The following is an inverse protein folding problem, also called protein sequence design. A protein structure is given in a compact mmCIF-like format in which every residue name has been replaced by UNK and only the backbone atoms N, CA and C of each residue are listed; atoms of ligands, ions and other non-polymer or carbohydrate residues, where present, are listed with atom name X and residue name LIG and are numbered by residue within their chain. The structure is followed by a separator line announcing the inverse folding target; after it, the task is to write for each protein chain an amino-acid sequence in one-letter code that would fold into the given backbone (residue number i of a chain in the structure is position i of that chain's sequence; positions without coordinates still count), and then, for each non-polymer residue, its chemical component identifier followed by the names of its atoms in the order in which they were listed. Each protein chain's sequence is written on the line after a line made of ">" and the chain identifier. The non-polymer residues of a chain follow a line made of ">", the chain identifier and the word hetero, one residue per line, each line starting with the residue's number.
data_IF_958313351439
#
_entry.id   IF_958313351439
#
_cell.length_a   1.000
_cell.length_b   1.000
_cell.length_c   1.000
_cell.angle_alpha   90.00
_cell.angle_beta   90.00
_cell.angle_gamma   90.00
#
_symmetry.space_group_name_H-M   'P 1'
#
loop_
_entity.id
_entity.type
_entity.pdbx_description
1 polymer ?
#
# COMPACT_ATOMS: atom_id res chain seq x y z
N UNK A 1 23.49 -6.60 0.67
CA UNK A 1 22.67 -7.48 -0.21
C UNK A 1 21.25 -7.53 1.05
N UNK A 2 20.29 -7.26 0.77
CA UNK A 2 19.10 -6.73 1.36
C UNK A 2 18.08 -7.79 1.25
N UNK A 3 17.00 -8.39 1.33
CA UNK A 3 16.46 -9.10 1.64
C UNK A 3 15.12 -8.05 1.87
N UNK A 4 13.57 -8.20 1.11
CA UNK A 4 12.83 -6.97 1.19
C UNK A 4 11.57 -7.50 1.57
N UNK A 5 10.93 -7.41 2.49
CA UNK A 5 9.07 -7.69 2.77
C UNK A 5 8.65 -8.31 1.36
N UNK A 6 7.64 -8.59 1.17
CA UNK A 6 6.57 -8.79 -0.03
C UNK A 6 5.70 -7.47 0.34
N UNK A 7 4.96 -7.20 -0.87
CA UNK A 7 3.95 -5.63 -1.06
C UNK A 7 2.65 -6.09 -0.34
N UNK A 8 2.93 -5.17 0.68
CA UNK A 8 1.50 -5.26 1.66
C UNK A 8 0.30 -4.93 0.45
N UNK A 9 0.06 -4.04 -0.54
CA UNK A 9 -0.98 -3.58 -0.99
C UNK A 9 -0.97 -4.85 -1.88
N UNK A 10 -0.39 -5.58 -2.81
CA UNK A 10 -0.61 -6.43 -3.18
C UNK A 10 -1.15 -7.73 -2.23
N UNK A 11 -0.53 -8.13 -1.46
CA UNK A 11 -0.86 -9.17 -0.61
C UNK A 11 -2.74 -9.12 -0.20
N UNK A 12 -3.01 -7.70 0.29
CA UNK A 12 -4.57 -7.22 0.47
C UNK A 12 -5.41 -7.64 -0.24
N UNK A 13 -5.16 -7.29 -1.86
CA UNK A 13 -6.08 -7.41 -2.88
C UNK A 13 -6.28 -8.92 -3.74
N UNK A 14 -4.96 -9.81 -3.24
CA UNK A 14 -4.62 -11.08 -3.41
C UNK A 14 -5.86 -11.65 -2.45
N UNK A 15 -5.60 -11.40 -1.36
CA UNK A 15 -6.64 -12.01 0.20
C UNK A 15 -8.48 -12.11 -0.12
N UNK A 16 -8.28 -11.10 -0.42
CA UNK A 16 -9.59 -10.56 -0.85
C UNK A 16 -10.29 -11.35 -2.21
N UNK A 17 -9.18 -11.14 -3.47
CA UNK A 17 -9.60 -12.30 -4.54
C UNK A 17 -9.83 -13.74 -4.00
N UNK A 18 -8.44 -14.04 -3.48
CA UNK A 18 -8.76 -15.25 -2.96
C UNK A 18 -9.59 -16.01 -2.71
N UNK A 19 -10.09 -14.96 -1.19
CA UNK A 19 -11.01 -14.87 -0.19
C UNK A 19 -12.88 -15.29 -1.34
N UNK A 20 -13.23 -14.20 -2.16
CA UNK A 20 -13.48 -14.37 -3.21
C UNK A 20 -14.13 -15.87 -4.01
N UNK A 21 -12.65 -16.44 -4.38
CA UNK A 21 -12.79 -17.02 -5.37
C UNK A 21 -13.11 -18.56 -4.48
N UNK A 22 -14.12 -19.50 -6.24
CA UNK A 22 -14.62 -20.77 -5.45
C UNK A 22 -13.67 -21.96 -5.30
N UNK A 23 -12.57 -22.04 -4.18
CA UNK A 23 -11.94 -23.01 -4.19
C UNK A 23 -10.73 -22.60 -3.47
N UNK A 24 -10.12 -23.40 -3.39
CA UNK A 24 -8.72 -23.20 -3.01
C UNK A 24 -7.31 -22.41 -3.50
N UNK A 25 -6.81 -21.08 -3.04
CA UNK A 25 -5.93 -20.46 -3.44
C UNK A 25 -5.02 -20.14 -3.31
N UNK A 26 -3.46 -20.15 -3.11
CA UNK A 26 -2.08 -20.17 -2.50
C UNK A 26 -1.42 -18.94 -3.17
N UNK A 27 -1.04 -17.96 -1.55
CA UNK A 27 -0.61 -17.00 -1.78
C UNK A 27 0.92 -17.36 -1.32
N UNK A 28 1.80 -17.11 -2.71
CA UNK A 28 3.22 -17.52 -2.30
C UNK A 28 3.67 -16.08 -1.38
N UNK A 29 4.71 -16.13 -0.12
CA UNK A 29 5.33 -15.38 0.45
C UNK A 29 4.70 -13.70 0.42
N UNK A 30 3.24 -14.05 1.17
CA UNK A 30 2.44 -13.23 1.43
C UNK A 30 3.33 -12.13 2.42
N UNK A 31 2.90 -11.01 2.77
CA UNK A 31 3.46 -10.15 3.66
C UNK A 31 2.48 -10.70 4.98
N UNK A 32 3.43 -11.00 6.27
CA UNK A 32 3.45 -10.86 7.16
C UNK A 32 3.30 -9.90 8.06
N UNK A 33 2.46 -9.00 8.35
CA UNK A 33 2.15 -7.85 8.62
C UNK A 33 0.92 -6.90 9.55
N UNK A 34 1.07 -6.36 10.58
CA UNK A 34 -0.60 -6.25 11.53
C UNK A 34 -1.28 -5.83 10.39
N UNK A 35 -1.18 -5.23 8.63
CA UNK A 35 -2.48 -4.57 8.29
C UNK A 35 -3.13 -6.08 7.43
N UNK A 36 -2.00 -6.88 6.97
CA UNK A 36 -2.23 -7.94 6.22
C UNK A 36 -2.90 -9.08 6.93
N UNK A 37 -2.32 -9.33 8.30
CA UNK A 37 -3.26 -9.94 9.46
C UNK A 37 -4.62 -9.50 10.03
N UNK A 38 -4.85 -8.26 10.03
CA UNK A 38 -5.49 -7.59 10.38
C UNK A 38 -7.21 -7.84 8.99
N UNK A 39 -6.15 -7.81 8.00
CA UNK A 39 -7.37 -8.31 6.76
C UNK A 39 -7.66 -9.94 6.87
N UNK A 40 -6.97 -10.75 7.12
CA UNK A 40 -6.74 -12.27 7.69
C UNK A 40 -8.07 -12.48 9.05
N UNK A 41 -7.82 -11.42 9.57
CA UNK A 41 -9.08 -11.90 11.07
C UNK A 41 -10.45 -11.53 10.91
N UNK A 42 -10.12 -10.50 9.90
CA UNK A 42 -11.49 -9.97 9.37
C UNK A 42 -12.48 -11.40 8.04
N UNK A 43 -12.05 -11.39 7.39
CA UNK A 43 -11.86 -12.51 6.92
C UNK A 43 -12.27 -13.85 6.75
N UNK A 44 -11.72 -14.17 8.03
CA UNK A 44 -11.61 -15.54 9.24
C UNK A 44 -13.12 -15.06 9.97
N UNK A 45 -13.66 -14.09 10.48
CA UNK A 45 -14.80 -13.63 10.90
C UNK A 45 -15.56 -13.46 10.05
N UNK A 46 -15.93 -13.10 8.85
CA UNK A 46 -16.28 -13.30 7.82
C UNK A 46 -16.83 -14.60 6.91
N UNK A 47 -15.74 -15.82 7.66
CA UNK A 47 -16.25 -17.55 7.28
C UNK A 47 -15.19 -18.06 6.43
N UNK A 48 -14.18 -16.85 5.96
CA UNK A 48 -13.60 -17.75 5.06
C UNK A 48 -12.39 -18.68 5.98
N UNK A 49 -11.29 -19.61 5.29
CA UNK A 49 -10.88 -20.53 6.23
C UNK A 49 -8.87 -19.81 5.54
N UNK A 50 -8.15 -19.74 6.30
CA UNK A 50 -6.83 -19.11 6.08
C UNK A 50 -5.77 -20.11 6.69
N UNK A 51 -5.15 -20.92 6.17
CA UNK A 51 -3.69 -21.29 6.56
C UNK A 51 -2.72 -20.68 6.81
N UNK A 52 -2.10 -20.25 7.44
CA UNK A 52 -0.89 -19.35 7.08
C UNK A 52 0.19 -20.34 7.26
N UNK A 53 1.23 -19.84 6.87
CA UNK A 53 2.78 -20.16 7.17
C UNK A 53 3.61 -19.36 6.57
N UNK A 54 4.63 -19.04 6.78
CA UNK A 54 5.77 -18.01 6.51
C UNK A 54 6.23 -17.80 4.92
N UNK A 55 5.91 -19.19 4.17
CA UNK A 55 6.24 -19.08 3.12
C UNK A 55 4.85 -19.06 2.19
N UNK A 56 3.54 -19.70 2.66
CA UNK A 56 2.45 -19.35 1.91
C UNK A 56 1.81 -19.35 2.86
N UNK A 57 0.21 -18.69 2.27
CA UNK A 57 -1.45 -18.70 3.07
C UNK A 57 -2.43 -19.55 2.43
N UNK A 58 -2.77 -20.32 2.44
CA UNK A 58 -3.48 -20.77 1.53
C UNK A 58 -5.08 -20.49 2.41
N UNK A 59 -5.79 -20.37 1.21
CA UNK A 59 -7.01 -19.00 1.25
C UNK A 59 -8.29 -19.94 0.99
N UNK A 60 -9.14 -20.64 1.41
CA UNK A 60 -10.01 -21.75 0.97
C UNK A 60 -11.53 -20.45 1.11
N UNK A 61 -11.73 -19.88 -0.45
CA UNK A 61 -12.61 -19.18 -0.35
C UNK A 61 -13.90 -19.61 0.00
N UNK A 62 -14.67 -19.05 0.25
CA UNK A 62 -15.81 -18.82 1.07
C UNK A 62 -17.23 -18.48 0.48
N UNK A 63 -18.33 -18.59 0.52
CA UNK A 63 -19.73 -18.25 0.59
C UNK A 63 -20.22 -16.97 1.76
N UNK A 64 -19.44 -16.96 2.48
CA UNK A 64 -19.16 -15.88 3.80
C UNK A 64 -20.13 -15.83 4.59
N UNK A 65 -20.63 -17.15 4.86
CA UNK A 65 -21.82 -17.21 5.67
C UNK A 65 -21.29 -16.80 6.99
N UNK A 66 -21.88 -15.85 7.98
CA UNK A 66 -21.12 -15.51 9.00
C UNK A 66 -22.74 -15.03 9.73
N UNK A 67 -22.55 -15.31 11.41
CA UNK A 67 -23.48 -14.20 12.34
C UNK A 67 -22.68 -13.41 12.92
N UNK A 68 -21.28 -12.77 12.49
CA UNK A 68 -20.57 -12.35 13.62
C UNK A 68 -20.95 -10.44 13.10
N UNK A 69 -21.51 -9.76 14.18
CA UNK A 69 -22.09 -8.51 14.56
C UNK A 69 -21.13 -7.32 14.38
N UNK A 70 -19.68 -8.09 14.74
CA UNK A 70 -18.62 -6.70 14.59
C UNK A 70 -17.58 -6.79 13.61
N UNK A 71 -16.87 -6.35 13.30
CA UNK A 71 -15.19 -6.25 12.47
C UNK A 71 -14.58 -5.25 13.01
N UNK A 72 -13.34 -5.85 13.56
CA UNK A 72 -12.40 -4.07 14.08
C UNK A 72 -11.30 -4.56 12.78
N UNK A 73 -11.05 -3.63 12.31
CA UNK A 73 -10.03 -3.26 11.50
C UNK A 73 -8.48 -2.41 12.05
N UNK A 74 -8.77 -2.65 13.27
CA UNK A 74 -7.42 -2.09 13.84
C UNK A 74 -7.16 -0.75 13.14
N UNK A 75 -5.69 -0.76 12.61
CA UNK A 75 -5.07 0.46 12.26
C UNK A 75 -5.26 0.41 10.61
N UNK A 76 -5.90 -0.76 9.92
CA UNK A 76 -5.57 -0.95 8.45
C UNK A 76 -6.36 0.36 7.72
N UNK A 77 -5.95 0.99 7.19
CA UNK A 77 -6.83 1.88 6.24
C UNK A 77 -7.36 0.80 5.10
N UNK A 78 -6.80 0.55 4.29
CA UNK A 78 -7.11 -0.53 3.60
C UNK A 78 -8.49 -1.58 3.79
N UNK A 79 -7.73 -2.24 4.57
CA UNK A 79 -8.56 -3.49 5.39
C UNK A 79 -10.16 -3.03 5.44
N UNK A 80 -10.18 -1.47 6.38
CA UNK A 80 -11.57 -1.09 6.65
C UNK A 80 -12.04 -0.69 5.38
N UNK A 81 -11.71 -0.14 4.55
CA UNK A 81 -12.30 0.56 3.06
C UNK A 81 -12.31 -0.57 2.54
N UNK A 82 -11.51 -1.93 1.66
CA UNK A 82 -12.19 -3.06 1.48
C UNK A 82 -13.09 -3.73 1.66
N UNK A 83 -12.91 -4.09 3.23
CA UNK A 83 -13.95 -4.43 3.87
C UNK A 83 -15.62 -4.05 4.08
N UNK A 84 -15.47 -2.85 4.04
CA UNK A 84 -16.71 -1.83 4.14
C UNK A 84 -17.63 -1.76 2.81
N UNK A 85 -16.65 -1.96 2.09
CA UNK A 85 -17.53 -2.60 0.51
C UNK A 85 -17.64 -3.98 0.04
N UNK A 86 -17.15 -4.81 0.89
CA UNK A 86 -17.05 -6.22 0.39
C UNK A 86 -18.57 -6.59 1.50
N UNK A 87 -18.65 -6.27 2.35
CA UNK A 87 -19.60 -6.66 3.22
C UNK A 87 -20.99 -5.63 2.86
N UNK A 88 -21.04 -4.91 1.87
CA UNK A 88 -22.02 -4.46 1.49
C UNK A 88 -22.68 -4.64 0.40
N UNK A 89 -21.80 -5.07 -0.53
CA UNK A 89 -21.80 -6.11 -1.84
C UNK A 89 -22.81 -7.53 -1.43
N UNK A 90 -22.03 -8.26 -0.18
CA UNK A 90 -22.51 -9.66 0.34
C UNK A 90 -23.52 -9.21 1.11
N UNK A 91 -23.98 -8.23 1.82
CA UNK A 91 -24.95 -7.99 2.14
C UNK A 91 -25.17 -8.48 3.39
N UNK A 92 -23.92 -7.97 3.44
CA UNK A 92 -23.42 -8.49 5.75
C UNK A 92 -24.04 -7.43 6.61
N UNK A 93 -25.28 -7.69 7.42
CA UNK A 93 -25.41 -6.67 8.10
C UNK A 93 -24.19 -7.04 9.73
N UNK A 94 -23.30 -6.59 9.58
CA UNK A 94 -22.27 -5.92 10.83
C UNK A 94 -22.11 -3.87 10.74
N UNK A 95 -21.41 -4.13 11.98
CA UNK A 95 -20.76 -3.61 12.85
C UNK A 95 -19.22 -2.94 12.12
N UNK A 96 -18.67 -1.86 11.61
CA UNK A 96 -17.34 -2.12 11.10
C UNK A 96 -16.60 -0.82 11.79
N UNK A 97 -15.28 -0.92 12.58
CA UNK A 97 -14.74 -0.29 13.53
C UNK A 97 -13.31 -0.60 13.31
N UNK A 98 -12.33 -0.01 14.23
CA UNK A 98 -11.12 0.28 14.21
C UNK A 98 -10.49 1.13 15.49
N UNK A 99 -9.47 1.56 15.12
CA UNK A 99 -8.62 2.16 16.39
C UNK A 99 -8.93 3.59 16.11
N UNK A 100 -9.25 4.74 16.98
CA UNK A 100 -9.18 5.63 16.97
C UNK A 100 -8.25 6.86 15.97
N UNK A 101 -7.32 6.19 15.52
CA UNK A 101 -6.97 7.27 14.64
C UNK A 101 -7.08 6.65 13.29
N UNK A 102 -7.78 5.00 12.99
CA UNK A 102 -8.11 5.03 11.84
C UNK A 102 -9.54 5.70 11.51
N UNK A 103 -10.48 5.94 12.47
CA UNK A 103 -11.64 6.45 12.28
C UNK A 103 -11.99 7.74 11.98
N UNK A 104 -10.91 9.08 12.36
CA UNK A 104 -10.63 9.83 11.97
C UNK A 104 -10.41 10.03 10.35
N UNK A 105 -9.56 9.11 9.69
CA UNK A 105 -9.59 8.81 8.34
C UNK A 105 -10.73 9.30 7.53
N UNK A 106 -10.79 9.56 5.95
CA UNK A 106 -11.82 9.75 4.91
C UNK A 106 -12.87 8.08 4.84
N UNK A 107 -13.87 8.25 5.04
CA UNK A 107 -14.64 7.12 4.61
C UNK A 107 -16.43 7.10 4.06
N UNK A 108 -16.46 8.59 4.68
CA UNK A 108 -17.70 9.14 4.25
C UNK A 108 -18.10 8.85 2.99
N UNK A 109 -17.68 9.58 1.95
CA UNK A 109 -17.72 9.35 0.93
C UNK A 109 -17.79 8.07 0.23
N UNK A 110 -17.14 7.25 0.28
CA UNK A 110 -17.30 5.36 0.25
C UNK A 110 -18.59 4.82 0.66
N UNK A 111 -19.19 5.70 2.37
CA UNK A 111 -20.33 4.98 2.57
C UNK A 111 -21.47 5.90 1.92
N UNK A 112 -21.54 6.92 1.65
CA UNK A 112 -22.50 7.63 0.62
C UNK A 112 -22.56 6.80 -0.42
N UNK A 113 -21.76 6.59 -1.43
CA UNK A 113 -21.91 5.84 -3.04
C UNK A 113 -22.56 4.33 -2.97
N UNK A 114 -22.32 3.96 -1.61
CA UNK A 114 -22.47 2.55 -1.63
C UNK A 114 -24.41 2.39 -1.25
N UNK A 115 -24.66 3.80 -0.60
CA UNK A 115 -26.30 4.13 0.22
C UNK A 115 -27.10 4.28 -1.45
N UNK A 116 -26.90 4.78 -2.50
CA UNK A 116 -27.59 5.74 -3.13
C UNK A 116 -28.09 4.88 -4.68
N UNK A 117 -27.46 3.97 -4.91
CA UNK A 117 -27.84 3.20 -6.12
C UNK A 117 -27.28 2.10 -6.26
N UNK A 118 -27.35 0.56 -6.70
CA UNK A 118 -26.79 -0.46 -6.71
C UNK A 118 -26.17 -0.55 -8.60
N UNK A 119 -26.77 0.00 -8.91
CA UNK A 119 -26.36 -0.21 -10.08
C UNK A 119 -25.20 0.77 -11.22
N UNK A 120 -25.39 2.23 -10.50
CA UNK A 120 -24.64 3.04 -10.43
C UNK A 120 -23.63 3.86 -8.97
N UNK A 121 -22.87 3.76 -9.45
CA UNK A 121 -21.68 4.37 -8.26
C UNK A 121 -21.65 5.59 -8.31
N UNK A 122 -21.11 6.47 -7.93
CA UNK A 122 -20.37 8.04 -8.03
C UNK A 122 -19.72 8.41 -6.51
N UNK A 123 -18.05 7.93 -7.04
CA UNK A 123 -17.22 8.32 -6.28
C UNK A 123 -16.21 9.39 -6.39
N UNK A 124 -15.94 9.88 -4.86
CA UNK A 124 -14.53 10.84 -5.55
C UNK A 124 -13.01 10.14 -5.97
N UNK A 125 -12.90 11.04 -7.05
CA UNK A 125 -11.03 10.41 -7.39
C UNK A 125 -9.65 10.67 -6.63
N UNK A 126 -10.12 11.94 -6.02
CA UNK A 126 -9.05 12.59 -5.05
C UNK A 126 -8.90 12.28 -3.85
N UNK A 127 -9.74 11.67 -3.48
CA UNK A 127 -9.50 11.48 -1.52
C UNK A 127 -8.69 10.26 -1.41
N UNK A 128 -8.80 9.39 -1.95
CA UNK A 128 -8.05 8.27 -1.68
C UNK A 128 -8.60 6.45 -2.85
N UNK A 129 -7.87 6.45 -3.60
CA UNK A 129 -7.82 4.85 -4.55
C UNK A 129 -8.58 3.73 -3.74
N UNK A 130 -8.53 4.07 -2.67
CA UNK A 130 -8.67 2.29 -2.22
C UNK A 130 -10.61 2.53 -1.48
N UNK A 131 -11.10 3.72 -2.25
CA UNK A 131 -12.51 3.56 -2.11
C UNK A 131 -12.83 3.51 -3.30
N UNK A 132 -12.24 3.38 -4.65
CA UNK A 132 -12.25 2.63 -5.82
C UNK A 132 -12.16 1.49 -5.78
N UNK A 133 -10.54 0.92 -5.02
CA UNK A 133 -10.14 0.07 -5.22
C UNK A 133 -11.31 -1.32 -4.67
N UNK A 134 -11.52 -1.25 -3.01
CA UNK A 134 -12.80 -1.78 -2.62
C UNK A 134 -13.85 -1.88 -3.32
N UNK A 135 -14.28 -1.12 -3.95
CA UNK A 135 -15.46 -0.80 -4.98
C UNK A 135 -15.47 -2.18 -6.20
N UNK A 136 -13.99 -1.74 -6.56
CA UNK A 136 -13.76 -2.71 -7.73
C UNK A 136 -13.70 -3.87 -7.24
N UNK A 137 -13.28 -4.76 -6.39
CA UNK A 137 -12.71 -5.66 -5.98
C UNK A 137 -14.37 -6.58 -5.45
N UNK A 138 -15.45 -6.11 -5.37
CA UNK A 138 -16.52 -6.04 -4.47
C UNK A 138 -17.75 -6.03 -6.15
N UNK A 139 -17.62 -5.58 -6.85
CA UNK A 139 -18.64 -5.27 -7.64
C UNK A 139 -18.93 -6.19 -8.68
N UNK A 140 -17.87 -7.37 -9.00
CA UNK A 140 -18.24 -8.24 -9.40
C UNK A 140 -19.10 -9.33 -8.80
N UNK A 141 -19.57 -9.32 -7.29
CA UNK A 141 -20.53 -9.96 -6.81
C UNK A 141 -21.88 -9.43 -7.05
N UNK A 142 -22.23 -8.25 -7.65
CA UNK A 142 -23.52 -7.72 -7.82
C UNK A 142 -24.33 -8.65 -9.20
N UNK A 143 -26.05 -8.74 -8.71
CA UNK A 143 -26.40 -9.74 -9.30
C UNK A 143 -26.58 -9.17 -10.77
N UNK A 144 -26.43 -7.83 -11.25
CA UNK A 144 -26.55 -6.83 -12.11
C UNK A 144 -25.40 -5.79 -12.52
N UNK A 145 -25.36 -5.52 -13.67
CA UNK A 145 -23.98 -4.72 -14.14
C UNK A 145 -23.97 -3.65 -13.38
N UNK A 146 -22.87 -2.67 -13.04
CA UNK A 146 -22.83 -1.67 -12.35
C UNK A 146 -21.60 -0.48 -12.77
N UNK A 147 -21.69 0.32 -13.14
CA UNK A 147 -21.07 1.71 -13.40
C UNK A 147 -20.50 2.64 -11.77
N UNK A 148 -19.25 2.75 -12.19
CA UNK A 148 -18.91 3.14 -11.22
C UNK A 148 -18.09 5.11 -12.21
N UNK A 149 -18.59 5.56 -11.73
CA UNK A 149 -18.46 7.25 -12.07
C UNK A 149 -17.55 8.00 -11.00
N UNK A 150 -16.33 8.49 -12.02
CA UNK A 150 -15.41 9.40 -10.36
C UNK A 150 -16.12 10.79 -10.42
N UNK A 151 -16.05 11.31 -9.68
CA UNK A 151 -16.67 12.48 -9.74
C UNK A 151 -15.65 14.03 -9.66
N UNK A 152 -14.13 13.67 -9.66
CA UNK A 152 -12.62 14.14 -9.59
C UNK A 152 -11.93 13.44 -10.04
N UNK A 153 -10.86 14.19 -11.12
CA UNK A 153 -10.31 13.15 -11.50
C UNK A 153 -9.21 12.23 -10.29
N UNK A 154 -8.61 11.11 -10.99
CA UNK A 154 -8.03 9.77 -10.54
C UNK A 154 -6.70 10.44 -9.98
N UNK A 155 -6.81 10.32 -8.52
CA UNK A 155 -5.37 10.36 -7.97
C UNK A 155 -4.75 9.04 -7.39
N UNK A 156 -3.57 8.79 -7.55
CA UNK A 156 -2.79 7.05 -6.63
C UNK A 156 -3.78 6.48 -8.17
N UNK A 157 -3.98 6.36 -9.29
CA UNK A 157 -3.70 5.57 -10.62
C UNK A 157 -3.20 4.37 -9.98
N UNK A 158 -1.81 4.28 -9.99
CA UNK A 158 -1.49 3.10 -10.09
C UNK A 158 -2.05 1.87 -8.71
N UNK A 159 -2.18 2.39 -7.94
CA UNK A 159 -2.84 2.01 -6.70
C UNK A 159 -4.42 1.30 -7.54
N UNK A 160 -4.89 1.73 -8.36
CA UNK A 160 -6.31 1.13 -9.06
C UNK A 160 -5.79 0.19 -10.80
N UNK A 161 -4.40 0.61 -10.91
CA UNK A 161 -4.26 -0.38 -11.86
C UNK A 161 -3.78 -1.88 -11.20
N UNK A 162 -3.06 -1.46 -10.44
CA UNK A 162 -2.67 -2.94 -9.28
C UNK A 162 -3.77 -3.99 -9.04
N UNK A 163 -5.05 -3.38 -8.62
CA UNK A 163 -6.55 -3.57 -8.17
C UNK A 163 -6.79 -4.58 -9.46
N UNK A 164 -6.46 -3.64 -10.77
CA UNK A 164 -7.25 -4.48 -12.05
C UNK A 164 -6.23 -5.33 -12.27
N UNK A 165 -5.07 -5.62 -12.22
CA UNK A 165 -4.43 -6.46 -12.78
C UNK A 165 -4.30 -7.75 -11.86
N UNK A 166 -4.17 -7.16 -9.74
CA UNK A 166 -4.67 -8.50 -9.29
C UNK A 166 -6.41 -9.07 -9.59
N UNK A 167 -7.37 -8.53 -9.76
CA UNK A 167 -8.39 -9.48 -10.41
C UNK A 167 -8.21 -9.90 -11.47
N UNK A 168 -7.88 -9.32 -12.81
CA UNK A 168 -7.26 -10.55 -13.93
C UNK A 168 -6.74 -11.47 -13.97
N UNK A 169 -5.80 -11.87 -12.53
CA UNK A 169 -5.02 -12.99 -12.50
C UNK A 169 -6.02 -13.92 -11.63
N UNK A 170 -7.11 -13.37 -10.85
CA UNK A 170 -8.42 -14.45 -10.64
C UNK A 170 -9.13 -14.62 -11.45
N UNK A 171 -9.28 -14.18 -12.66
CA UNK A 171 -10.30 -14.40 -13.79
C UNK A 171 -10.97 -13.26 -13.64
N UNK A 172 -11.10 -12.48 -13.39
CA UNK A 172 -11.79 -11.12 -13.14
C UNK A 172 -12.04 -9.79 -14.02
N UNK A 173 -12.24 -9.24 -15.33
CA UNK A 173 -11.78 -8.07 -16.11
C UNK A 173 -13.01 -7.06 -15.71
N UNK A 174 -12.27 -5.92 -15.79
CA UNK A 174 -13.00 -4.49 -15.41
C UNK A 174 -12.84 -3.50 -16.71
N UNK A 175 -14.06 -3.15 -17.50
CA UNK A 175 -13.56 -2.56 -18.29
C UNK A 175 -13.59 -1.12 -17.57
N UNK A 176 -12.68 -0.41 -18.39
CA UNK A 176 -12.65 1.64 -18.09
C UNK A 176 -12.33 2.21 -19.04
N UNK A 177 -13.17 3.12 -19.39
CA UNK A 177 -12.36 4.28 -20.11
C UNK A 177 -11.22 4.77 -20.01
N UNK A 178 -10.79 5.04 -20.98
CA UNK A 178 -8.83 5.37 -21.09
C UNK A 178 -8.35 6.42 -19.85
N UNK A 179 -8.83 7.37 -19.73
CA UNK A 179 -8.53 8.46 -18.57
C UNK A 179 -9.20 8.21 -17.23
N UNK A 180 -9.52 6.83 -16.90
CA UNK A 180 -10.05 6.14 -15.77
C UNK A 180 -11.47 6.82 -14.99
N UNK A 181 -11.96 7.60 -16.05
CA UNK A 181 -13.48 8.36 -15.12
C UNK A 181 -14.37 7.70 -14.79
N UNK A 182 -14.66 6.19 -16.17
CA UNK A 182 -15.40 5.38 -15.29
C UNK A 182 -15.01 4.08 -15.33
N UNK A 183 -15.82 2.99 -15.01
CA UNK A 183 -15.41 1.72 -14.86
C UNK A 183 -17.14 0.62 -15.18
N UNK A 184 -16.66 0.06 -16.15
CA UNK A 184 -18.01 -1.30 -16.29
C UNK A 184 -17.75 -2.56 -15.64
N UNK A 185 -18.64 -3.16 -14.58
CA UNK A 185 -18.78 -3.91 -14.18
C UNK A 185 -19.64 -4.73 -14.49
N UNK A 186 -19.31 -6.05 -14.77
CA UNK A 186 -20.60 -7.10 -14.84
C UNK A 186 -20.29 -8.22 -14.25
N UNK A 187 -21.20 -8.85 -13.37
CA UNK A 187 -21.84 -9.90 -12.84
C UNK A 187 -20.37 -11.24 -13.27
N UNK A 188 -19.46 -11.32 -12.59
CA UNK A 188 -18.39 -12.21 -12.63
C UNK A 188 -17.81 -12.82 -11.71
N UNK A 189 -17.33 -14.39 -11.51
CA UNK A 189 -16.79 -15.02 -10.57
C UNK A 189 -15.04 -14.85 -10.39
N UNK A 190 -14.39 -15.03 -9.43
CA UNK A 190 -13.28 -15.20 -9.09
C UNK A 190 -12.87 -16.83 -8.92
N UNK A 191 -11.68 -16.96 -9.65
CA UNK A 191 -11.43 -18.22 -9.57
C UNK A 191 -10.12 -18.35 -8.80
N UNK A 192 -10.24 -19.69 -8.43
CA UNK A 192 -8.54 -19.88 -7.59
C UNK A 192 -7.68 -19.85 -8.29
N UNK A 193 -6.38 -19.45 -7.51
CA UNK A 193 -5.42 -18.75 -8.51
C UNK A 193 -4.18 -19.23 -7.36
N UNK A 194 -2.97 -20.00 -7.47
CA UNK A 194 -1.65 -19.80 -7.00
C UNK A 194 -1.15 -18.45 -7.36
N UNK A 195 -0.64 -17.83 -6.46
CA UNK A 195 -0.16 -15.93 -6.75
C UNK A 195 1.12 -16.10 -5.77
N UNK A 196 2.55 -15.90 -6.80
CA UNK A 196 3.47 -15.16 -6.18
C UNK A 196 3.64 -13.74 -5.88
N UNK A 197 3.24 -13.14 -4.19
CA UNK A 197 3.98 -11.85 -4.13
C UNK A 197 5.13 -11.15 -4.28
N UNK A 198 5.02 -10.21 -5.06
CA UNK A 198 6.01 -9.41 -5.36
C UNK A 198 6.91 -8.52 -4.21
N UNK A 199 8.11 -7.69 -4.12
CA UNK A 199 8.70 -7.82 -3.27
C UNK A 199 8.00 -6.21 -2.85
N UNK A 200 7.82 -5.11 -1.63
CA UNK A 200 7.37 -4.59 -1.70
C UNK A 200 8.18 -3.43 -2.39
N UNK A 201 7.60 -2.03 -3.49
CA UNK A 201 8.37 -1.00 -4.00
C UNK A 201 8.43 0.08 -2.74
N UNK A 202 7.13 0.26 -1.59
CA UNK A 202 7.39 1.07 -0.69
C UNK A 202 8.45 0.92 -0.08
N UNK A 203 8.59 -0.12 0.40
CA UNK A 203 9.67 -0.78 1.81
C UNK A 203 11.07 -0.45 0.95
N UNK A 204 11.56 -0.89 -0.28
CA UNK A 204 12.18 -0.58 -1.44
C UNK A 204 13.20 0.27 -1.27
N UNK A 205 12.08 1.52 -1.34
CA UNK A 205 12.54 2.80 -1.85
C UNK A 205 13.31 3.77 -0.35
N UNK A 206 13.05 3.24 0.82
CA UNK A 206 13.50 3.85 2.16
C UNK A 206 14.92 3.07 1.47
N UNK A 207 15.19 1.53 0.85
CA UNK A 207 16.70 1.23 0.94
C UNK A 207 17.52 1.85 -0.18
N UNK A 208 16.86 2.12 -1.70
CA UNK A 208 17.67 2.66 -2.93
C UNK A 208 18.00 4.22 -1.88
N UNK A 209 16.99 4.69 -0.53
CA UNK A 209 17.69 6.09 -0.11
C UNK A 209 18.95 5.80 0.65
N UNK A 210 18.38 5.00 1.40
CA UNK A 210 20.27 4.24 2.54
C UNK A 210 21.09 4.59 1.38
N UNK A 211 21.16 3.52 0.40
CA UNK A 211 22.38 3.29 -0.46
C UNK A 211 22.76 4.25 -1.41
N UNK A 212 21.70 5.44 -1.63
CA UNK A 212 22.55 6.50 -2.33
C UNK A 212 22.92 7.35 -1.37
N UNK A 213 22.63 7.53 -0.07
CA UNK A 213 22.97 8.31 0.79
C UNK A 213 24.36 8.13 1.66
N UNK A 214 24.40 6.69 1.59
CA UNK A 214 25.48 6.08 2.63
C UNK A 214 26.58 4.99 1.86
N UNK A 215 26.41 3.98 1.61
CA UNK A 215 27.30 3.08 0.90
C UNK A 215 26.46 1.63 -0.47
N UNK A 216 27.53 1.57 -1.01
CA UNK A 216 26.77 0.44 -1.76
C UNK A 216 25.61 -0.53 -1.15
N UNK A 217 24.49 -0.92 -1.91
CA UNK A 217 23.59 -1.79 -1.58
C UNK A 217 23.13 -3.09 -2.77
N UNK A 218 22.85 -4.05 -2.83
CA UNK A 218 21.98 -4.74 -3.58
C UNK A 218 20.10 -5.13 -2.83
N UNK A 219 19.56 -5.23 -3.79
CA UNK A 219 18.32 -5.43 -3.28
C UNK A 219 18.03 -6.58 -3.92
N UNK A 220 17.67 -7.76 -3.46
CA UNK A 220 17.68 -8.83 -3.99
C UNK A 220 15.94 -9.31 -4.61
N UNK A 221 15.80 -10.07 -6.24
CA UNK A 221 14.74 -10.91 -6.18
C UNK A 221 13.45 -9.43 -6.65
N UNK A 222 13.54 -7.99 -7.09
CA UNK A 222 12.99 -7.17 -7.24
C UNK A 222 12.07 -7.46 -8.86
N UNK A 223 10.57 -6.90 -8.64
CA UNK A 223 10.01 -7.08 -9.75
C UNK A 223 10.52 -5.61 -11.20
N UNK A 224 11.18 -5.94 -11.94
CA UNK A 224 11.14 -4.63 -12.81
C UNK A 224 9.90 -4.07 -13.52
N UNK A 225 9.31 -4.76 -13.58
CA UNK A 225 8.05 -4.87 -14.24
C UNK A 225 6.71 -4.69 -13.37
N UNK A 226 7.14 -4.31 -12.28
CA UNK A 226 6.05 -4.42 -11.11
C UNK A 226 4.97 -2.95 -11.69
N UNK A 227 3.73 -3.40 -11.08
CA UNK A 227 2.87 -2.25 -11.33
C UNK A 227 2.26 -1.12 -10.07
N UNK A 228 3.44 -1.66 -8.96
CA UNK A 228 3.54 -0.74 -8.08
C UNK A 228 3.22 0.43 -7.87
N UNK A 229 3.00 1.40 -7.50
CA UNK A 229 3.03 3.19 -7.62
C UNK A 229 4.39 3.20 -7.25
N UNK A 230 5.07 2.72 -6.15
CA UNK A 230 6.00 3.07 -5.37
C UNK A 230 7.39 3.11 -6.44
N UNK A 231 7.33 2.20 -7.45
CA UNK A 231 8.47 2.04 -8.08
C UNK A 231 9.17 3.24 -8.99
N UNK A 232 7.98 4.30 -8.75
CA UNK A 232 8.45 5.70 -9.42
C UNK A 232 9.64 6.28 -8.29
N UNK A 233 10.39 5.46 -7.12
CA UNK A 233 11.74 5.94 -6.54
C UNK A 233 12.70 5.67 -7.88
N UNK A 234 12.64 4.45 -8.47
CA UNK A 234 13.80 4.51 -9.45
C UNK A 234 13.77 5.55 -10.20
N UNK A 235 12.92 6.24 -10.77
CA UNK A 235 12.92 7.29 -11.97
C UNK A 235 13.09 8.39 -11.00
N UNK A 236 13.02 8.92 -10.00
CA UNK A 236 13.26 9.74 -8.92
C UNK A 236 14.35 9.56 -8.94
N UNK A 237 15.21 8.71 -8.33
CA UNK A 237 16.46 8.35 -7.85
C UNK A 237 17.58 8.75 -9.33
N UNK A 238 17.12 8.24 -10.17
CA UNK A 238 17.74 8.56 -11.63
C UNK A 238 17.85 10.34 -11.67
N UNK A 239 16.77 10.66 -11.73
CA UNK A 239 16.65 11.99 -12.19
C UNK A 239 17.48 13.10 -11.09
N UNK A 240 17.39 12.24 -9.97
CA UNK A 240 18.07 13.13 -8.83
C UNK A 240 19.80 13.10 -8.96
N UNK A 241 19.96 12.19 -10.32
CA UNK A 241 21.27 11.74 -10.46
C UNK A 241 22.12 10.72 -9.51
N UNK A 242 21.13 9.98 -9.09
CA UNK A 242 21.29 8.57 -8.39
C UNK A 242 21.53 7.69 -8.97
N UNK A 243 22.99 6.48 -9.31
CA UNK A 243 23.07 5.62 -9.63
C UNK A 243 23.07 4.16 -9.32
N UNK A 244 22.04 3.73 -10.24
CA UNK A 244 21.57 2.17 -9.68
C UNK A 244 21.13 1.20 -11.40
N UNK A 245 22.19 0.22 -10.98
CA UNK A 245 22.45 -0.70 -11.62
C UNK A 245 21.52 -2.00 -12.02
N UNK A 246 20.73 -2.07 -12.81
CA UNK A 246 20.08 -4.46 -12.99
C UNK A 246 21.12 -5.06 -12.90
N UNK A 247 21.27 -6.06 -12.36
CA UNK A 247 21.74 -7.52 -12.58
C UNK A 247 21.09 -8.31 -12.39
N UNK A 248 20.17 -9.11 -13.48
CA UNK A 248 19.12 -9.56 -13.54
C UNK A 248 17.51 -9.52 -12.74
N UNK A 249 17.45 -9.98 -11.64
CA UNK A 249 16.05 -9.24 -10.33
C UNK A 249 16.66 -8.77 -9.50
N UNK A 250 18.29 -8.23 -9.59
CA UNK A 250 18.86 -7.46 -8.50
C UNK A 250 19.11 -6.41 -8.68
N UNK A 251 18.72 -5.61 -7.74
CA UNK A 251 19.02 -3.40 -8.03
C UNK A 251 20.41 -3.10 -7.34
N UNK A 252 21.44 -3.12 -8.02
CA UNK A 252 22.80 -2.69 -7.24
C UNK A 252 22.85 -1.11 -7.12
N UNK A 253 22.54 -0.14 -6.07
CA UNK A 253 22.73 1.03 -5.94
C UNK A 253 24.17 1.48 -5.11
N UNK A 254 24.43 2.61 -5.49
CA UNK A 254 25.82 3.25 -5.14
C UNK A 254 26.03 4.73 -4.76
N UNK A 255 26.29 5.08 -3.77
CA UNK A 255 26.14 6.26 -3.10
C UNK A 255 26.99 7.04 -4.04
N UNK A 256 26.05 8.40 -4.06
CA UNK A 256 25.56 9.32 -5.10
C UNK A 256 25.38 10.84 -4.65
N UNK A 257 26.28 11.73 -5.19
CA UNK A 257 25.85 12.61 -4.92
C UNK A 257 24.82 13.46 -5.98
N UNK A 258 23.34 13.51 -4.75
CA UNK A 258 22.23 14.01 -5.35
C UNK A 258 21.83 15.25 -5.69
N UNK A 259 21.11 15.62 -6.77
CA UNK A 259 20.70 17.07 -6.65
C UNK A 259 19.29 16.96 -6.53
N UNK A 260 18.34 17.90 -5.83
CA UNK A 260 17.08 18.15 -5.29
C UNK A 260 15.91 18.41 -6.54
N UNK A 261 15.24 17.93 -6.29
CA UNK A 261 14.38 17.85 -7.64
C UNK A 261 12.79 18.47 -7.21
N UNK A 262 11.99 18.54 -8.47
CA UNK A 262 10.54 19.26 -8.38
C UNK A 262 9.68 18.32 -8.99
N UNK A 263 9.18 17.54 -8.10
CA UNK A 263 8.51 16.15 -8.78
C UNK A 263 6.80 16.40 -7.81
N UNK A 264 5.79 16.16 -8.54
CA UNK A 264 4.54 15.84 -8.27
C UNK A 264 4.32 14.62 -7.46
N UNK A 265 3.91 13.65 -6.33
CA UNK A 265 4.33 13.11 -5.50
C UNK A 265 2.47 12.44 -5.68
N UNK A 266 1.58 13.09 -6.53
CA UNK A 266 0.25 12.71 -5.94
C UNK A 266 -0.14 10.71 -6.15
N UNK A 267 0.41 10.22 -7.34
CA UNK A 267 0.46 8.28 -7.94
C UNK A 267 0.84 8.07 -7.13
N UNK A 268 2.40 8.15 -6.27
CA UNK A 268 2.88 7.18 -4.98
C UNK A 268 2.80 8.61 -3.59
N UNK A 269 1.73 8.56 -2.73
CA UNK A 269 2.02 9.31 -1.98
C UNK A 269 2.86 8.99 -1.06
N UNK A 270 3.01 7.67 -0.57
CA UNK A 270 3.66 6.45 0.15
C UNK A 270 5.19 6.65 0.00
N UNK A 271 5.84 7.32 -0.78
CA UNK A 271 7.35 7.79 -1.65
C UNK A 271 7.31 9.26 -0.49
N UNK A 272 6.38 10.01 -0.60
CA UNK A 272 6.44 11.07 0.22
C UNK A 272 7.46 11.67 1.28
N UNK A 273 7.87 10.81 2.38
CA UNK A 273 8.52 10.58 3.75
C UNK A 273 9.56 10.43 3.29
N UNK A 274 10.18 9.35 2.30
CA UNK A 274 11.51 8.91 2.28
C UNK A 274 11.91 10.41 0.64
N UNK A 275 11.16 10.79 -0.36
CA UNK A 275 12.10 11.31 -1.34
C UNK A 275 11.95 12.66 -0.84
N UNK A 276 11.40 13.08 0.88
CA UNK A 276 11.19 14.47 1.49
C UNK A 276 12.94 13.93 1.83
N UNK A 277 13.57 13.17 2.57
CA UNK A 277 14.69 13.01 3.03
C UNK A 277 15.55 13.12 1.60
N UNK A 278 15.57 12.43 0.76
CA UNK A 278 16.72 12.41 -0.38
C UNK A 278 16.75 14.11 -0.75
N UNK A 279 15.70 14.52 -1.16
CA UNK A 279 15.89 16.48 -1.19
C UNK A 279 16.57 16.94 -0.51
N UNK A 280 16.07 16.32 0.91
CA UNK A 280 17.20 17.54 2.18
C UNK A 280 18.33 16.94 1.76
N UNK A 281 18.67 16.01 2.02
CA UNK A 281 19.92 15.36 1.84
C UNK A 281 20.86 15.70 0.08
N UNK A 282 20.28 16.11 -0.88
CA UNK A 282 20.45 16.63 -2.23
C UNK A 282 20.84 18.02 -1.91
N UNK A 283 21.88 18.37 -3.42
CA UNK A 283 22.06 19.40 -3.64
C UNK A 283 21.38 20.38 -3.90
N UNK A 284 20.99 21.58 -3.68
CA UNK A 284 19.84 22.71 -4.51
C UNK A 284 18.60 22.93 -3.41
N UNK A 285 17.32 23.14 -4.25
CA UNK A 285 16.09 23.20 -3.34
C UNK A 285 14.95 22.37 -4.40
N UNK A 286 14.46 21.61 -3.66
CA UNK A 286 13.57 20.65 -3.66
C UNK A 286 12.11 21.01 -3.74
N UNK A 287 10.97 20.64 -4.54
CA UNK A 287 9.86 20.77 -4.09
C UNK A 287 8.70 19.58 -4.39
N UNK A 288 7.89 19.40 -3.15
CA UNK A 288 6.97 18.31 -4.05
C UNK A 288 5.70 18.72 -3.62
N UNK A 289 5.07 18.30 -4.81
CA UNK A 289 3.18 18.48 -5.14
C UNK A 289 2.16 17.90 -5.20
N UNK A 290 1.36 17.74 -4.97
CA UNK A 290 0.21 16.48 -4.74
C UNK A 290 0.28 16.04 -3.73
N UNK A 291 0.36 16.93 -2.97
CA UNK A 291 0.56 15.97 -1.08
C UNK A 291 -0.52 16.68 -0.37
N UNK A 292 -1.59 16.91 -1.04
CA UNK A 292 -3.23 17.45 -0.32
C UNK A 292 -3.53 16.22 0.32
N UNK A 293 -3.18 14.80 -0.01
CA UNK A 293 -4.05 13.83 0.88
C UNK A 293 -2.91 13.16 1.85
N UNK A 294 -1.99 13.96 2.20
CA UNK A 294 -0.73 13.35 3.23
C UNK A 294 -1.58 13.48 4.68
N UNK A 295 -2.06 14.50 4.98
CA UNK A 295 -2.98 14.98 5.95
C UNK A 295 -3.83 14.03 6.65
N UNK A 296 -4.33 13.17 5.83
CA UNK A 296 -5.35 12.07 6.09
C UNK A 296 -4.85 10.50 6.23
N UNK A 297 -3.57 10.54 6.13
CA UNK A 297 -2.70 9.36 6.37
C UNK A 297 -2.35 8.48 7.89
N UNK A 298 -1.63 7.66 8.21
CA UNK A 298 -1.31 7.23 9.30
C UNK A 298 -1.40 8.37 10.21
N UNK A 299 -0.47 9.30 9.80
CA UNK A 299 -0.42 10.54 10.95
C UNK A 299 -0.63 12.15 9.73
N UNK A 300 -0.57 13.31 10.31
CA UNK A 300 -0.14 14.00 9.48
C UNK A 300 0.81 14.21 9.29
N UNK A 301 0.94 13.43 7.73
CA UNK A 301 2.69 13.34 7.17
C UNK A 301 3.62 14.42 6.73
N UNK A 302 2.70 15.63 6.74
CA UNK A 302 2.96 16.84 6.59
C UNK A 302 4.01 17.60 7.78
N UNK A 303 2.86 17.48 8.93
CA UNK A 303 4.06 18.03 10.08
C UNK A 303 4.62 17.17 10.82
N UNK A 304 4.00 15.80 10.22
CA UNK A 304 5.23 14.70 10.80
C UNK A 304 6.53 14.71 10.10
N UNK A 305 6.71 15.04 8.81
CA UNK A 305 8.31 15.44 8.50
C UNK A 305 9.09 16.42 8.73
N UNK A 306 8.16 17.67 8.92
CA UNK A 306 8.46 19.15 9.24
C UNK A 306 9.10 18.86 10.61
N UNK A 307 8.41 18.11 11.67
CA UNK A 307 9.04 18.33 13.12
C UNK A 307 10.51 17.07 12.95
N UNK A 308 10.37 16.67 12.04
CA UNK A 308 11.85 15.48 12.01
C UNK A 308 12.70 16.41 11.45
N UNK A 309 12.43 17.13 10.52
CA UNK A 309 13.41 17.48 9.85
C UNK A 309 13.87 19.18 10.83
N UNK A 310 13.41 19.46 12.03
CA UNK A 310 13.27 20.37 12.61
C UNK A 310 14.08 20.10 14.24
N UNK A 311 14.23 18.24 14.08
CA UNK A 311 14.87 17.72 14.63
C UNK A 311 15.23 16.59 15.20
N UNK A 312 16.22 16.10 13.80
CA UNK A 312 16.62 14.41 13.51
C UNK A 312 17.45 13.78 14.15
N UNK A 313 17.44 14.45 15.60
CA UNK A 313 17.88 13.28 16.71
C UNK A 313 16.93 12.67 17.57
N UNK A 314 15.18 12.81 16.90
CA UNK A 314 14.18 12.31 17.61
C UNK A 314 13.31 11.80 16.80
N UNK A 315 12.80 10.90 16.66
CA UNK A 315 11.96 10.27 15.68
C UNK A 315 10.70 10.29 16.71
N UNK A 316 10.18 10.92 16.72
CA UNK A 316 8.85 11.24 17.62
C UNK A 316 7.03 10.89 16.28
N UNK A 317 7.18 10.25 15.84
CA UNK A 317 5.47 9.38 15.55
C UNK A 317 5.68 8.02 15.33
N UNK A 318 4.21 7.71 15.42
CA UNK A 318 3.15 6.40 15.25
C UNK A 318 3.43 6.10 13.72
N UNK A 319 3.53 6.99 12.49
CA UNK A 319 3.53 6.27 11.28
C UNK A 319 5.07 5.08 10.85
N UNK A 320 4.90 4.31 10.52
CA UNK A 320 5.86 3.81 10.27
C UNK A 320 6.97 4.30 8.99
N UNK A 321 6.67 4.90 8.01
CA UNK A 321 7.32 5.50 6.84
C UNK A 321 8.27 6.72 7.41
N UNK A 322 7.62 7.72 8.55
CA UNK A 322 7.92 8.83 9.19
C UNK A 322 9.42 7.79 9.95
N UNK A 323 9.00 6.88 10.82
CA UNK A 323 9.52 6.23 11.46
C UNK A 323 11.19 5.86 10.69
N UNK A 324 10.99 5.18 8.89
CA UNK A 324 12.07 4.24 8.18
C UNK A 324 12.38 5.90 7.96
N UNK A 325 11.64 6.96 7.42
CA UNK A 325 12.59 7.57 6.78
C UNK A 325 13.43 8.48 7.49
N UNK A 326 13.09 8.52 9.48
CA UNK A 326 13.85 9.57 10.39
C UNK A 326 14.96 8.13 10.49
N UNK A 327 14.86 7.11 10.11
CA UNK A 327 16.31 6.50 10.43
C UNK A 327 17.11 6.49 9.37
N UNK A 328 16.60 6.80 7.94
CA UNK A 328 17.52 6.92 7.02
C UNK A 328 18.39 8.47 6.75
N UNK A 329 17.36 9.36 7.36
CA UNK A 329 18.21 10.50 7.48
C UNK A 329 19.12 10.19 8.52
N UNK A 330 18.68 9.80 9.43
CA UNK A 330 20.15 9.48 10.44
C UNK A 330 21.39 9.29 9.65
N UNK A 331 20.94 7.80 9.15
CA UNK A 331 21.85 7.18 8.66
C UNK A 331 22.61 8.21 7.78
N UNK A 332 22.24 9.13 7.11
CA UNK A 332 22.88 9.91 5.90
C UNK A 332 23.83 11.23 6.82
N UNK A 333 23.42 11.13 8.45
CA UNK A 333 24.34 11.88 8.86
C UNK A 333 25.29 11.27 9.89
N UNK A 334 25.44 10.18 9.64
CA UNK A 334 26.18 9.28 10.48
C UNK A 334 25.74 9.48 11.89
N UNK A 335 24.08 9.52 12.27
CA UNK A 335 23.79 9.72 13.58
C UNK A 335 22.43 8.63 13.77
N UNK A 336 22.71 8.31 14.94
CA UNK A 336 21.70 7.57 15.09
C UNK A 336 20.34 7.90 16.35
N UNK A 337 19.47 8.83 15.65
CA UNK A 337 18.22 9.07 16.48
C UNK A 337 17.71 8.11 17.23
N UNK A 338 17.07 8.99 18.28
CA UNK A 338 16.36 8.29 19.09
C UNK A 338 15.12 8.02 18.78
N UNK A 339 14.31 6.76 18.84
CA UNK A 339 13.41 6.48 17.77
C UNK A 339 12.09 6.20 18.85
N UNK A 340 10.91 6.74 19.32
CA UNK A 340 10.17 6.61 20.53
C UNK A 340 9.29 5.51 20.29
N UNK A 341 8.78 5.21 19.05
CA UNK A 341 7.46 3.93 18.80
C UNK A 341 8.59 2.90 17.87
N UNK A 342 9.25 2.51 17.72
CA UNK A 342 10.66 1.83 16.74
C UNK A 342 9.47 0.68 16.20
N UNK A 343 8.81 0.37 17.02
CA UNK A 343 7.72 -1.18 16.59
C UNK A 343 6.47 -0.54 15.94
N UNK A 344 6.15 0.39 15.47
CA UNK A 344 5.45 0.84 14.47
C UNK A 344 5.68 0.79 13.05
N UNK A 345 7.10 -0.03 13.00
CA UNK A 345 7.28 -0.48 11.29
C UNK A 345 6.57 -2.00 11.29
N UNK A 346 6.33 -2.60 12.26
CA UNK A 346 5.37 -3.80 11.79
C UNK A 346 4.15 -3.59 11.46
N UNK A 347 3.84 -2.50 11.11
CA UNK A 347 2.80 -2.35 10.18
C UNK A 347 2.68 -2.44 9.22
N UNK A 348 4.44 -2.45 8.53
CA UNK A 348 4.58 -3.09 6.46
C UNK A 348 5.81 -3.44 6.43
N UNK A 349 6.80 -3.37 7.65
CA UNK A 349 7.96 -4.12 7.54
C UNK A 349 8.25 -4.37 8.91
N UNK A 350 8.08 -5.70 9.44
CA UNK A 350 8.36 -5.99 11.14
C UNK A 350 9.56 -6.47 11.09
N UNK A 351 10.58 -6.60 10.31
CA UNK A 351 12.02 -6.79 10.16
C UNK A 351 12.90 -5.92 9.64
N UNK A 352 12.32 -4.17 9.69
CA UNK A 352 12.60 -3.22 9.29
C UNK A 352 14.51 -2.79 10.10
N UNK A 353 14.23 -3.17 11.10
CA UNK A 353 15.81 -2.80 12.05
C UNK A 353 16.47 -3.56 12.27
N UNK A 354 16.31 -4.98 11.77
CA UNK A 354 17.30 -6.15 11.51
C UNK A 354 17.28 -5.77 10.38
N UNK A 355 17.02 -5.54 9.00
CA UNK A 355 17.41 -5.33 7.53
C UNK A 355 18.26 -3.46 8.02
N UNK A 356 17.65 -2.97 8.43
CA UNK A 356 18.34 -1.78 8.09
C UNK A 356 20.06 -1.52 9.25
N UNK A 357 19.70 -2.26 10.17
CA UNK A 357 21.20 -2.02 11.15
C UNK A 357 21.99 -3.05 10.22
N UNK A 358 21.98 -3.96 9.38
CA UNK A 358 23.24 -4.39 8.19
C UNK A 358 23.56 -3.57 7.40
N UNK A 359 23.09 -1.92 7.23
CA UNK A 359 23.37 -1.28 6.64
C UNK A 359 24.74 -0.07 7.77
N UNK A 360 24.04 -0.11 8.95
CA UNK A 360 24.97 0.91 9.89
C UNK A 360 26.10 -0.06 10.57
N UNK A 361 26.11 -1.78 10.40
CA UNK A 361 27.36 -2.20 10.66
C UNK A 361 27.93 -2.08 8.86
#
# INVERSE_FOLDING_TARGET
>A
MIDLPSSKSITHRALICAALASGKSVLLNPLVCDDTLTTCDVLEKLGVRIEKSARAWIVHGSNFKTTVKKLNCNESGTTYRFITALTHFLKIDCEITGADSLLRRPIRPLLAALQNNSSEILLPGDTTSQFLSGVLLSAPLSDKPVTIKLTTPLISKPYVELTLDVQKKFGVKIKTKKDFSEFYVTPQKYHPTEMKIEKDWSATAFFIAAGLLSKPLTLTNLNQKSLQADRAIETIAKEMGGKLEWSGDDLNIFPSKLRAIEWDIKDSPDLFPIVSVLNACAEGKGKLTGIENLKFKESNRLEAMQKLFQNPNVIDSTDHRIIMAGAVLGLAHKQTPKTLHPLCVSKSFPDFWTAFNKIRA
#
